data_IF_409071945662
#
_entry.id   IF_409071945662
#
_cell.length_a   1.000
_cell.length_b   1.000
_cell.length_c   1.000
_cell.angle_alpha   90.00
_cell.angle_beta   90.00
_cell.angle_gamma   90.00
#
_symmetry.space_group_name_H-M   'P 1'
#
loop_
_entity.id
_entity.type
_entity.pdbx_description
1 polymer ?
#
# COMPACT_ATOMS: atom_id res chain seq x y z
N UNK A 1 36.15 38.24 8.06
CA UNK A 1 36.04 36.16 8.09
C UNK A 1 35.13 35.56 8.12
N UNK A 2 34.95 35.00 6.94
CA UNK A 2 34.27 34.04 6.80
C UNK A 2 34.25 32.70 7.75
N UNK A 3 33.46 32.31 8.34
CA UNK A 3 33.14 31.22 9.32
C UNK A 3 32.10 30.03 8.84
N UNK A 4 32.67 29.18 8.28
CA UNK A 4 32.56 27.96 7.45
C UNK A 4 30.93 27.06 8.12
N UNK A 5 30.24 27.15 7.78
CA UNK A 5 28.78 26.29 7.84
C UNK A 5 29.05 25.17 7.46
N UNK A 6 29.67 24.38 8.21
CA UNK A 6 29.68 22.85 8.37
C UNK A 6 28.34 22.30 8.22
N UNK A 7 28.43 21.87 6.41
CA UNK A 7 27.15 20.65 6.67
C UNK A 7 27.20 19.24 7.32
N UNK A 8 26.04 19.13 7.86
CA UNK A 8 25.81 17.61 8.21
C UNK A 8 24.69 17.16 7.60
N UNK A 9 25.47 16.03 7.10
CA UNK A 9 24.35 15.50 6.63
C UNK A 9 23.47 14.47 7.07
N UNK A 10 22.08 14.74 7.02
CA UNK A 10 21.01 14.17 8.67
C UNK A 10 20.56 13.29 7.16
N UNK A 11 21.43 11.72 7.44
CA UNK A 11 20.58 10.56 7.44
C UNK A 11 18.86 10.84 7.09
N UNK A 12 18.73 9.89 5.62
CA UNK A 12 17.69 9.56 4.97
C UNK A 12 17.66 8.22 5.23
N UNK A 13 18.52 7.71 6.35
CA UNK A 13 18.70 6.39 6.53
C UNK A 13 16.69 5.90 7.36
N UNK A 14 16.11 6.82 7.68
CA UNK A 14 15.06 6.88 8.61
C UNK A 14 13.47 6.37 7.96
N UNK A 15 13.79 6.14 6.60
CA UNK A 15 12.69 6.03 5.71
C UNK A 15 12.45 4.76 5.37
N UNK A 16 13.44 3.91 6.41
CA UNK A 16 13.53 2.15 6.73
C UNK A 16 12.83 1.97 7.77
N UNK A 17 13.01 2.16 8.92
CA UNK A 17 12.70 1.69 10.57
C UNK A 17 10.85 1.29 10.26
N UNK A 18 11.07 -0.05 9.94
CA UNK A 18 9.90 -0.91 9.84
C UNK A 18 10.08 -2.03 9.20
N UNK A 19 10.68 -2.33 8.17
CA UNK A 19 10.69 -3.25 7.15
C UNK A 19 11.79 -4.22 7.58
N UNK A 20 11.59 -5.31 6.94
CA UNK A 20 12.59 -6.44 6.96
C UNK A 20 13.34 -6.21 6.11
N UNK A 21 14.80 -6.81 6.80
CA UNK A 21 15.89 -6.63 5.71
C UNK A 21 15.63 -7.34 4.24
N UNK A 22 14.43 -7.92 4.01
CA UNK A 22 14.27 -8.41 2.63
C UNK A 22 13.06 -7.24 2.23
N UNK A 23 12.58 -6.71 2.85
CA UNK A 23 11.69 -5.53 2.43
C UNK A 23 12.89 -4.55 2.05
N UNK A 24 13.75 -3.85 2.45
CA UNK A 24 14.86 -2.74 2.26
C UNK A 24 15.40 -3.27 1.05
N UNK A 25 15.98 -4.54 0.86
CA UNK A 25 17.02 -4.66 -0.32
C UNK A 25 15.49 -4.85 -1.70
N UNK A 26 14.21 -5.11 -1.20
CA UNK A 26 13.75 -4.91 -2.12
C UNK A 26 13.32 -3.47 -2.65
N UNK A 27 13.13 -3.15 -1.83
CA UNK A 27 12.74 -1.76 -2.22
C UNK A 27 13.91 -0.68 -2.48
N UNK A 28 15.45 -1.09 -2.57
CA UNK A 28 16.59 -0.42 -3.03
C UNK A 28 16.53 -1.50 -4.44
N UNK A 29 16.35 -2.19 -4.42
CA UNK A 29 16.22 -3.11 -6.06
C UNK A 29 15.42 -2.37 -6.85
N UNK A 30 14.50 -1.50 -6.56
CA UNK A 30 13.01 -1.14 -7.18
C UNK A 30 13.52 0.25 -7.94
N UNK A 31 14.12 0.91 -6.56
CA UNK A 31 15.07 2.44 -7.12
C UNK A 31 16.04 2.41 -8.02
N UNK A 32 17.10 1.32 -7.83
CA UNK A 32 17.67 1.24 -8.34
C UNK A 32 17.85 0.67 -10.20
N UNK A 33 16.18 -0.14 -10.28
CA UNK A 33 15.92 -0.11 -11.20
C UNK A 33 15.28 0.80 -12.40
N UNK A 34 14.36 1.68 -11.35
CA UNK A 34 13.76 3.01 -12.26
C UNK A 34 14.90 4.05 -12.06
N UNK A 35 16.11 4.01 -11.39
CA UNK A 35 17.18 4.95 -11.98
C UNK A 35 17.60 4.73 -13.31
N UNK A 36 17.97 3.42 -13.42
CA UNK A 36 18.34 2.90 -14.91
C UNK A 36 17.74 3.38 -15.74
N UNK A 37 16.42 3.33 -15.96
CA UNK A 37 15.21 3.17 -17.04
C UNK A 37 14.64 4.79 -17.07
N UNK A 38 15.13 5.51 -16.13
CA UNK A 38 15.31 7.31 -16.11
C UNK A 38 16.49 7.71 -16.86
N UNK A 39 17.79 7.16 -16.65
CA UNK A 39 18.78 7.08 -16.94
C UNK A 39 18.70 7.06 -18.78
N UNK A 40 18.24 6.15 -19.04
CA UNK A 40 17.72 5.53 -20.52
C UNK A 40 17.17 6.37 -21.19
N UNK A 41 16.24 7.26 -20.69
CA UNK A 41 15.10 8.08 -20.63
C UNK A 41 15.57 9.24 -21.16
N UNK A 42 16.69 9.59 -20.59
CA UNK A 42 17.47 11.12 -20.81
C UNK A 42 17.93 11.46 -22.41
N UNK A 43 17.35 12.15 -22.96
CA UNK A 43 17.92 12.33 -24.18
C UNK A 43 19.74 12.72 -23.96
N UNK A 44 20.33 11.94 -24.71
CA UNK A 44 21.73 12.81 -25.47
C UNK A 44 21.61 13.73 -25.82
N UNK A 45 20.90 14.87 -25.44
CA UNK A 45 21.17 16.12 -26.51
C UNK A 45 20.32 17.77 -25.46
N UNK A 46 20.93 18.19 -24.56
CA UNK A 46 20.79 19.80 -24.55
C UNK A 46 21.67 19.91 -23.29
N UNK A 47 22.95 20.24 -23.86
CA UNK A 47 23.18 21.61 -23.32
C UNK A 47 22.75 22.88 -23.44
N UNK A 48 21.97 22.95 -22.56
CA UNK A 48 21.10 24.77 -22.54
C UNK A 48 21.54 24.87 -20.80
N UNK A 49 22.46 25.96 -20.83
CA UNK A 49 23.06 26.30 -19.67
C UNK A 49 21.76 27.31 -19.07
N UNK A 50 21.92 27.06 -17.67
CA UNK A 50 20.93 27.43 -17.09
C UNK A 50 20.87 28.74 -17.01
N UNK A 51 19.77 29.36 -17.13
CA UNK A 51 19.87 31.44 -17.21
C UNK A 51 20.35 31.33 -15.71
N UNK A 52 21.03 32.48 -15.01
CA UNK A 52 21.34 32.52 -14.28
C UNK A 52 20.28 33.02 -13.05
N UNK A 53 20.02 32.79 -12.05
CA UNK A 53 19.04 33.73 -10.68
C UNK A 53 19.05 34.81 -11.23
N UNK A 54 17.19 35.46 -11.45
CA UNK A 54 17.09 36.80 -11.28
C UNK A 54 16.78 37.05 -9.89
N UNK A 55 16.97 38.12 -9.72
CA UNK A 55 16.65 38.39 -8.39
C UNK A 55 14.81 38.68 -8.37
N UNK A 56 14.33 37.61 -8.08
CA UNK A 56 12.93 37.75 -7.96
C UNK A 56 12.10 36.29 -7.80
N UNK A 57 12.64 35.11 -7.52
CA UNK A 57 11.93 34.24 -6.76
C UNK A 57 11.47 34.52 -5.91
N UNK A 58 11.47 35.15 -5.07
CA UNK A 58 10.56 35.01 -3.45
C UNK A 58 10.07 33.68 -3.74
N UNK A 59 9.66 32.93 -2.59
CA UNK A 59 8.91 31.55 -2.53
C UNK A 59 7.58 32.17 -2.46
N UNK A 60 6.76 32.11 -3.69
CA UNK A 60 5.78 31.89 -3.91
C UNK A 60 4.90 31.25 -2.98
N UNK A 61 3.39 31.56 -2.86
CA UNK A 61 2.64 30.22 -1.97
C UNK A 61 2.56 29.06 -2.45
N UNK A 62 2.92 29.00 -3.82
CA UNK A 62 3.16 27.30 -4.59
C UNK A 62 4.45 26.86 -3.51
N UNK A 63 5.20 27.15 -3.49
CA UNK A 63 6.90 26.61 -2.72
C UNK A 63 6.29 26.31 -0.97
N UNK A 64 5.29 27.07 -0.82
CA UNK A 64 4.51 26.78 1.14
C UNK A 64 3.85 25.70 0.62
N UNK A 65 3.29 25.52 -0.70
CA UNK A 65 2.32 24.26 -0.50
C UNK A 65 3.19 22.67 -0.49
N UNK A 66 4.40 22.51 -1.26
CA UNK A 66 5.14 21.50 -1.33
C UNK A 66 6.21 21.67 0.31
N UNK A 67 6.09 22.53 1.00
CA UNK A 67 6.44 22.42 2.24
C UNK A 67 5.98 21.37 3.06
N UNK A 68 6.60 19.79 3.12
CA UNK A 68 5.57 18.94 4.23
C UNK A 68 5.75 19.52 5.56
N UNK A 69 6.77 20.68 6.06
CA UNK A 69 6.61 20.97 7.61
C UNK A 69 5.98 21.78 7.94
N UNK A 70 4.99 22.37 6.71
CA UNK A 70 3.76 23.72 7.09
C UNK A 70 2.50 22.51 6.94
N UNK A 71 2.97 21.23 6.52
CA UNK A 71 1.03 20.56 6.93
C UNK A 71 0.91 20.42 8.40
N UNK A 72 -0.21 20.78 8.94
CA UNK A 72 -0.61 20.10 10.19
C UNK A 72 -0.78 18.60 10.18
N UNK A 73 0.32 18.23 11.50
CA UNK A 73 0.52 16.62 11.56
C UNK A 73 -0.65 16.08 12.07
N UNK A 74 -2.00 16.05 11.56
CA UNK A 74 -3.43 15.71 11.55
C UNK A 74 -2.85 14.59 11.03
N UNK A 75 -3.16 13.31 11.16
CA UNK A 75 -2.93 11.88 10.72
C UNK A 75 -3.94 12.07 9.51
N UNK A 76 -3.39 11.48 8.18
CA UNK A 76 -3.80 11.91 6.69
C UNK A 76 -5.08 11.09 6.71
N UNK A 77 -4.82 9.70 7.13
CA UNK A 77 -5.69 9.09 7.53
C UNK A 77 -6.94 9.04 8.76
N UNK A 78 -8.01 9.47 8.81
CA UNK A 78 -8.50 8.75 10.11
C UNK A 78 -8.53 7.41 10.65
N UNK A 79 -8.37 7.66 12.01
CA UNK A 79 -7.82 6.55 12.99
C UNK A 79 -8.90 5.30 12.54
N UNK A 80 -8.25 3.86 12.45
CA UNK A 80 -9.14 3.04 11.75
C UNK A 80 -10.03 2.32 12.86
N UNK A 81 -11.02 2.43 12.66
CA UNK A 81 -12.16 2.06 13.72
C UNK A 81 -12.18 0.86 13.52
N UNK A 82 -12.01 0.18 15.02
CA UNK A 82 -12.70 -1.38 15.46
C UNK A 82 -13.75 -2.09 14.79
N UNK A 83 -14.49 -1.47 14.01
CA UNK A 83 -15.16 -2.33 13.18
C UNK A 83 -14.49 -2.34 11.58
N UNK A 84 -13.96 -1.65 10.81
CA UNK A 84 -12.83 -1.83 10.03
C UNK A 84 -11.62 -2.60 10.37
N UNK A 85 -11.25 -2.35 11.31
CA UNK A 85 -10.54 -3.84 11.50
C UNK A 85 -10.88 -5.22 11.54
N UNK A 86 -11.90 -5.19 12.05
CA UNK A 86 -12.45 -6.53 12.26
C UNK A 86 -12.91 -6.99 10.91
N UNK A 87 -13.62 -6.36 10.24
CA UNK A 87 -14.01 -6.70 8.73
C UNK A 87 -12.53 -6.95 8.13
N UNK A 88 -11.85 -6.06 8.05
CA UNK A 88 -10.66 -6.59 7.33
C UNK A 88 -10.02 -7.82 7.43
N UNK A 89 -9.67 -7.97 8.92
CA UNK A 89 -9.47 -9.89 9.38
C UNK A 89 -10.21 -10.83 9.13
N UNK A 90 -11.29 -10.47 9.01
CA UNK A 90 -12.43 -11.51 8.51
C UNK A 90 -12.62 -11.55 7.37
N UNK A 91 -12.47 -10.64 6.34
CA UNK A 91 -12.13 -10.92 5.03
C UNK A 91 -10.85 -11.40 4.63
N UNK A 92 -9.59 -10.97 5.21
CA UNK A 92 -8.23 -11.83 5.29
C UNK A 92 -8.31 -12.98 5.40
N UNK A 93 -9.20 -13.63 6.56
CA UNK A 93 -9.43 -15.37 7.19
C UNK A 93 -10.04 -15.71 5.83
N UNK A 94 -11.37 -15.24 5.48
CA UNK A 94 -12.06 -15.72 4.28
C UNK A 94 -11.30 -15.85 3.05
N UNK A 95 -10.28 -15.15 2.69
CA UNK A 95 -9.36 -15.08 1.80
C UNK A 95 -8.61 -16.18 1.83
N UNK A 96 -7.98 -16.74 3.13
CA UNK A 96 -6.99 -17.69 3.13
C UNK A 96 -7.97 -18.99 3.00
N UNK A 97 -8.71 -18.97 4.02
CA UNK A 97 -9.68 -20.24 3.30
C UNK A 97 -10.15 -20.47 2.33
N UNK A 98 -10.54 -19.55 1.46
CA UNK A 98 -10.66 -19.82 -0.15
C UNK A 98 -9.83 -20.71 -0.88
N UNK A 99 -8.49 -19.97 -0.70
CA UNK A 99 -6.97 -20.08 -1.13
C UNK A 99 -6.70 -21.82 -0.96
N UNK A 100 -6.96 -22.39 0.43
CA UNK A 100 -6.21 -23.38 0.89
C UNK A 100 -7.55 -24.56 0.64
N UNK A 101 -8.83 -24.03 0.23
CA UNK A 101 -9.72 -25.22 0.45
C UNK A 101 -10.26 -25.27 -0.49
N UNK A 102 -10.20 -24.32 -1.66
CA UNK A 102 -10.84 -24.36 -3.27
C UNK A 102 -9.73 -24.02 -4.17
N UNK A 103 -8.74 -23.66 -3.78
CA UNK A 103 -7.73 -23.32 -4.35
C UNK A 103 -7.50 -21.66 -5.46
N UNK A 104 -8.26 -21.00 -4.75
CA UNK A 104 -8.74 -19.60 -5.21
C UNK A 104 -7.84 -18.69 -5.19
N UNK A 105 -6.92 -17.92 -6.27
CA UNK A 105 -5.71 -17.42 -6.70
C UNK A 105 -6.42 -15.80 -6.10
N UNK A 106 -5.53 -15.02 -5.36
CA UNK A 106 -4.93 -13.82 -5.38
C UNK A 106 -4.99 -12.77 -6.56
N UNK A 107 -6.59 -11.76 -7.60
CA UNK A 107 -6.79 -10.97 -8.43
C UNK A 107 -6.69 -9.58 -7.87
N UNK A 108 -6.56 -8.63 -9.01
CA UNK A 108 -6.25 -7.35 -9.08
C UNK A 108 -7.66 -6.90 -10.15
N UNK A 109 -8.89 -6.06 -9.79
CA UNK A 109 -9.37 -5.48 -10.36
C UNK A 109 -8.68 -4.03 -10.18
N UNK A 110 -8.64 -3.83 -11.77
CA UNK A 110 -7.94 -2.41 -11.54
C UNK A 110 -9.44 -1.06 -10.98
N UNK A 111 -10.47 -1.56 -11.86
CA UNK A 111 -12.25 -0.61 -11.06
C UNK A 111 -12.30 -1.31 -9.50
N UNK A 112 -12.64 -2.58 -9.25
CA UNK A 112 -13.20 -2.14 -8.04
C UNK A 112 -11.84 -3.05 -7.01
N UNK A 113 -10.67 -3.18 -7.35
CA UNK A 113 -9.82 -3.42 -6.45
C UNK A 113 -9.47 -5.00 -6.06
N UNK A 114 -9.08 -5.37 -4.89
CA UNK A 114 -8.64 -6.74 -4.78
C UNK A 114 -9.79 -7.96 -5.11
N UNK A 115 -9.52 -8.88 -5.93
CA UNK A 115 -10.54 -9.99 -5.88
C UNK A 115 -9.66 -11.46 -5.95
N UNK A 116 -10.78 -12.34 -5.29
CA UNK A 116 -10.36 -13.73 -5.46
C UNK A 116 -10.94 -13.98 -6.88
N UNK A 117 -10.19 -14.86 -7.50
CA UNK A 117 -10.37 -15.81 -8.38
C UNK A 117 -10.52 -17.18 -8.64
N UNK A 118 -11.54 -17.76 -8.33
CA UNK A 118 -12.24 -19.34 -8.12
C UNK A 118 -11.79 -19.84 -9.88
N UNK A 119 -11.39 -20.83 -10.65
CA UNK A 119 -11.03 -21.50 -11.96
C UNK A 119 -11.21 -20.38 -12.83
N UNK A 120 -10.22 -19.55 -12.63
CA UNK A 120 -9.47 -18.09 -13.15
C UNK A 120 -11.01 -16.51 -13.47
N UNK A 121 -12.25 -16.99 -13.03
CA UNK A 121 -13.11 -16.33 -13.15
C UNK A 121 -13.18 -15.47 -11.24
N UNK A 122 -13.60 -14.11 -11.49
CA UNK A 122 -14.20 -13.32 -10.05
C UNK A 122 -14.99 -14.13 -9.76
N UNK A 123 -14.74 -14.24 -7.85
CA UNK A 123 -16.12 -14.67 -6.96
C UNK A 123 -16.65 -13.41 -7.01
N UNK A 124 -18.30 -13.71 -6.69
CA UNK A 124 -18.48 -12.53 -6.07
C UNK A 124 -18.24 -12.09 -4.64
N UNK A 125 -18.33 -10.81 -4.27
CA UNK A 125 -17.66 -9.91 -3.58
C UNK A 125 -18.17 -10.55 -2.26
N UNK A 126 -17.42 -11.21 -0.98
CA UNK A 126 -17.63 -11.18 0.26
C UNK A 126 -18.34 -10.23 1.02
N UNK A 127 -17.29 -8.62 0.65
CA UNK A 127 -17.83 -7.68 1.53
C UNK A 127 -19.29 -7.96 2.90
N UNK A 128 -20.63 -7.75 1.29
CA UNK A 128 -21.68 -7.41 1.62
C UNK A 128 -22.37 -8.19 3.11
N UNK A 129 -21.84 -9.69 2.99
CA UNK A 129 -21.86 -11.00 4.05
C UNK A 129 -21.12 -10.82 5.47
N UNK A 130 -19.58 -10.31 5.13
CA UNK A 130 -18.75 -9.93 6.16
C UNK A 130 -19.11 -8.57 6.87
N UNK A 131 -20.04 -7.62 6.09
CA UNK A 131 -20.62 -6.35 6.44
C UNK A 131 -21.53 -7.02 7.50
N UNK A 132 -22.59 -7.32 7.01
CA UNK A 132 -23.44 -7.93 7.84
C UNK A 132 -23.32 -8.89 9.19
N UNK A 133 -22.31 -9.71 9.53
CA UNK A 133 -21.73 -10.63 10.29
C UNK A 133 -21.14 -9.18 10.97
N UNK A 134 -20.32 -8.50 10.92
CA UNK A 134 -19.73 -7.09 11.86
C UNK A 134 -20.83 -6.54 12.68
N UNK A 135 -21.71 -5.76 11.38
CA UNK A 135 -22.97 -5.32 11.81
C UNK A 135 -23.95 -5.80 12.83
N UNK A 136 -24.18 -6.94 12.42
CA UNK A 136 -25.71 -7.35 13.12
C UNK A 136 -25.53 -8.70 14.09
N UNK A 137 -24.16 -9.57 14.25
CA UNK A 137 -23.18 -10.64 14.46
C UNK A 137 -23.75 -11.75 13.80
N UNK A 138 -24.74 -11.75 12.61
CA UNK A 138 -25.38 -13.15 12.14
C UNK A 138 -24.03 -13.15 11.02
N UNK A 139 -23.71 -14.77 11.31
CA UNK A 139 -22.97 -15.10 10.66
C UNK A 139 -23.31 -16.06 9.30
N UNK A 140 -24.99 -16.27 9.32
CA UNK A 140 -25.91 -16.64 8.40
C UNK A 140 -25.30 -16.17 6.79
N UNK A 141 -25.35 -15.31 6.49
CA UNK A 141 -25.22 -14.61 4.91
C UNK A 141 -23.71 -14.91 4.42
N UNK A 142 -22.80 -15.11 5.67
CA UNK A 142 -21.35 -15.11 4.85
C UNK A 142 -21.14 -16.88 4.81
N UNK A 143 -21.84 -17.95 6.25
CA UNK A 143 -21.84 -19.16 6.21
C UNK A 143 -22.40 -19.85 4.49
N UNK A 144 -23.53 -18.94 4.15
CA UNK A 144 -24.02 -19.32 2.79
C UNK A 144 -23.19 -18.98 1.90
N UNK A 145 -22.33 -17.78 1.19
CA UNK A 145 -21.59 -17.67 0.71
C UNK A 145 -20.25 -18.47 0.41
N UNK A 146 -20.18 -18.72 1.60
CA UNK A 146 -18.47 -20.00 1.74
C UNK A 146 -18.98 -21.34 0.85
N UNK A 147 -20.37 -21.41 1.74
CA UNK A 147 -20.56 -22.96 1.29
C UNK A 147 -20.86 -22.85 -0.11
N UNK A 148 -21.77 -21.69 -0.50
CA UNK A 148 -21.92 -21.86 -1.96
C UNK A 148 -20.44 -21.80 -2.87
N UNK A 149 -19.62 -21.21 -2.77
CA UNK A 149 -18.34 -21.54 -3.33
C UNK A 149 -17.41 -22.67 -2.93
N UNK A 150 -17.88 -23.34 -1.91
CA UNK A 150 -16.85 -24.89 -1.47
C UNK A 150 -15.93 -24.11 -0.20
N UNK A 151 -16.17 -22.76 -0.25
CA UNK A 151 -15.24 -22.70 0.53
C UNK A 151 -15.52 -23.18 2.13
N UNK A 152 -14.48 -23.43 2.58
CA UNK A 152 -14.64 -24.79 4.12
C UNK A 152 -13.52 -23.41 5.29
N UNK A 153 -14.41 -23.01 6.50
CA UNK A 153 -13.57 -22.57 7.17
C UNK A 153 -12.52 -23.55 8.18
N UNK A 154 -12.61 -24.94 7.62
CA UNK A 154 -11.96 -25.84 8.55
C UNK A 154 -10.75 -26.77 7.83
N UNK A 155 -9.64 -26.97 7.82
CA UNK A 155 -8.91 -27.63 8.48
C UNK A 155 -8.95 -28.02 9.76
N UNK A 156 -9.15 -28.63 10.68
CA UNK A 156 -8.84 -29.23 11.90
C UNK A 156 -7.30 -29.45 12.21
N UNK A 157 -6.50 -28.28 12.91
CA UNK A 157 -5.22 -28.51 13.23
C UNK A 157 -5.32 -29.78 13.84
N UNK A 158 -4.66 -31.00 13.88
CA UNK A 158 -4.37 -32.38 14.30
C UNK A 158 -2.96 -31.28 14.87
N UNK A 159 -2.84 -31.08 16.19
CA UNK A 159 -1.41 -30.97 16.68
C UNK A 159 -0.84 -32.72 17.57
N UNK A 160 0.45 -33.19 16.72
CA UNK A 160 0.64 -34.55 16.60
C UNK A 160 1.80 -33.61 17.57
#
# INVERSE_FOLDING_TARGET
>A
AHTDHQAVPADDEDDLAGTTARGAALAAGLSAQLAREEARKRPVGAGVPSPPPGPGTGAGPEAALWDDRALPLLPLQPPRTGREILTAHITAMVCCAAMDTVGAAPGLDWLDGPALLLDGARTADPAPSVLSLVETGDPGPLRAWMTELGIRPEKPVRLV
#
